data_IF_209265405127
#
_entry.id   IF_209265405127
#
_cell.length_a   1.000
_cell.length_b   1.000
_cell.length_c   1.000
_cell.angle_alpha   90.00
_cell.angle_beta   90.00
_cell.angle_gamma   90.00
#
_symmetry.space_group_name_H-M   'P 1'
#
loop_
_entity.id
_entity.type
_entity.pdbx_description
1 polymer ?
#
# COMPACT_ATOMS: atom_id res chain seq x y z
N UNK A 1 -21.87 -34.81 -14.77
CA UNK A 1 -22.00 -33.21 -14.93
C UNK A 1 -21.06 -32.90 -13.54
N UNK A 2 -19.89 -32.63 -13.75
CA UNK A 2 -18.73 -32.41 -12.95
C UNK A 2 -19.56 -31.48 -11.75
N UNK A 3 -19.50 -31.07 -10.22
CA UNK A 3 -20.14 -29.75 -9.83
C UNK A 3 -19.02 -28.66 -10.20
N UNK A 4 -19.90 -27.85 -10.51
CA UNK A 4 -19.05 -26.47 -11.00
C UNK A 4 -19.11 -25.99 -9.36
N UNK A 5 -19.27 -26.65 -8.53
CA UNK A 5 -19.22 -26.01 -6.66
C UNK A 5 -17.18 -25.84 -6.55
N UNK A 6 -17.05 -24.43 -6.51
CA UNK A 6 -15.62 -25.12 -5.83
C UNK A 6 -15.15 -25.45 -4.75
N UNK A 7 -13.62 -25.80 -4.57
CA UNK A 7 -13.32 -26.65 -3.31
C UNK A 7 -13.96 -26.11 -2.27
N UNK A 8 -14.34 -27.49 -1.51
CA UNK A 8 -15.04 -26.92 0.10
C UNK A 8 -14.27 -26.72 1.28
N UNK A 9 -13.72 -25.29 0.86
CA UNK A 9 -13.15 -24.87 2.59
C UNK A 9 -13.37 -25.15 3.62
N UNK A 10 -14.60 -25.55 4.35
CA UNK A 10 -14.77 -25.67 5.16
C UNK A 10 -14.26 -27.36 5.96
N UNK A 11 -14.64 -28.16 4.74
CA UNK A 11 -14.31 -29.54 5.05
C UNK A 11 -12.74 -29.91 5.01
N UNK A 12 -11.78 -28.96 3.89
CA UNK A 12 -10.66 -28.86 3.90
C UNK A 12 -9.83 -28.28 5.54
N UNK A 13 -11.02 -27.26 6.14
CA UNK A 13 -10.36 -26.54 7.42
C UNK A 13 -10.12 -27.60 8.62
N UNK A 14 -11.63 -28.31 8.85
CA UNK A 14 -11.68 -29.18 9.77
C UNK A 14 -11.02 -30.22 9.86
N UNK A 15 -10.34 -31.06 8.77
CA UNK A 15 -9.24 -32.20 8.16
C UNK A 15 -7.88 -31.67 8.61
N UNK A 16 -8.09 -30.46 8.54
CA UNK A 16 -6.30 -30.01 8.98
C UNK A 16 -6.65 -29.69 10.19
N UNK A 17 -7.39 -28.87 10.92
CA UNK A 17 -7.82 -28.88 12.41
C UNK A 17 -7.40 -30.43 12.96
N UNK A 18 -8.63 -31.35 12.89
CA UNK A 18 -8.26 -32.65 13.43
C UNK A 18 -6.96 -33.03 13.46
N UNK A 19 -6.17 -32.76 12.55
CA UNK A 19 -4.60 -33.41 12.35
C UNK A 19 -3.82 -32.66 12.82
N UNK A 20 -4.25 -31.83 13.75
CA UNK A 20 -3.49 -30.50 14.56
C UNK A 20 -2.10 -29.62 13.82
N UNK A 21 -2.21 -29.79 12.72
CA UNK A 21 -1.18 -29.00 11.65
C UNK A 21 -0.17 -30.02 11.41
N UNK A 22 0.18 -31.11 11.58
CA UNK A 22 1.67 -32.26 11.06
C UNK A 22 1.15 -32.43 9.75
N UNK A 23 0.05 -32.65 9.09
CA UNK A 23 -0.12 -32.57 7.67
C UNK A 23 0.46 -31.87 6.74
N UNK A 24 1.23 -32.48 5.79
CA UNK A 24 1.46 -32.34 4.59
C UNK A 24 0.64 -31.57 3.64
N UNK A 25 0.70 -30.46 3.73
CA UNK A 25 -0.33 -29.95 3.03
C UNK A 25 -0.36 -29.51 1.51
N UNK A 26 0.90 -30.17 0.62
CA UNK A 26 0.70 -31.00 -0.53
C UNK A 26 -0.05 -32.18 -0.44
N UNK A 27 0.07 -33.03 -0.02
CA UNK A 27 -1.00 -34.31 -0.03
C UNK A 27 -2.77 -33.79 0.11
N UNK A 28 -2.19 -32.92 1.09
CA UNK A 28 -3.93 -32.45 1.67
C UNK A 28 -4.99 -31.49 0.23
N UNK A 29 -3.76 -30.63 -0.50
CA UNK A 29 -4.04 -30.06 -1.49
C UNK A 29 -4.38 -31.12 -2.63
N UNK A 30 -3.63 -32.18 -3.08
CA UNK A 30 -3.81 -33.60 -4.15
C UNK A 30 -5.38 -34.10 -3.66
N UNK A 31 -5.54 -34.52 -2.56
CA UNK A 31 -7.06 -35.19 -2.20
C UNK A 31 -8.16 -34.06 -2.28
N UNK A 32 -7.78 -32.95 -2.60
CA UNK A 32 -9.09 -31.88 -2.72
C UNK A 32 -8.94 -31.29 -4.11
N UNK A 33 -7.96 -31.69 -4.68
CA UNK A 33 -8.04 -31.27 -6.00
C UNK A 33 -7.57 -29.75 -6.65
N UNK A 34 -7.40 -29.27 -5.41
CA UNK A 34 -6.90 -27.96 -4.94
C UNK A 34 -5.12 -27.82 -5.45
N UNK A 35 -4.73 -26.82 -5.77
CA UNK A 35 -3.28 -26.04 -6.00
C UNK A 35 -3.12 -25.81 -4.35
N UNK A 36 -1.36 -26.36 -4.26
CA UNK A 36 -1.16 -26.33 -2.85
C UNK A 36 -0.39 -25.15 -2.76
N UNK A 37 -0.30 -23.65 -3.64
CA UNK A 37 -0.44 -22.67 -3.31
C UNK A 37 -1.70 -21.64 -2.60
N UNK A 38 -2.59 -22.27 -3.47
CA UNK A 38 -4.00 -21.70 -3.22
C UNK A 38 -4.46 -21.82 -1.68
N UNK A 39 -4.33 -23.45 -1.09
CA UNK A 39 -4.17 -24.09 0.12
C UNK A 39 -3.72 -23.29 0.91
N UNK A 40 -2.26 -23.10 0.81
CA UNK A 40 -1.36 -21.92 1.91
C UNK A 40 -1.34 -20.68 2.12
N UNK A 41 -1.77 -20.15 0.92
CA UNK A 41 -2.44 -18.51 1.39
C UNK A 41 -3.98 -18.65 1.80
N UNK A 42 -4.69 -19.17 1.70
CA UNK A 42 -5.99 -19.45 2.50
C UNK A 42 -5.79 -19.81 3.77
N UNK A 43 -4.66 -21.23 4.31
CA UNK A 43 -4.77 -21.21 5.41
C UNK A 43 -3.78 -19.88 6.24
N UNK A 44 -2.65 -19.03 5.75
CA UNK A 44 -2.49 -18.08 6.31
C UNK A 44 -3.66 -16.66 6.36
N UNK A 45 -4.49 -16.57 4.85
CA UNK A 45 -5.43 -15.38 5.49
C UNK A 45 -6.68 -15.26 6.46
N UNK A 46 -6.90 -16.95 7.01
CA UNK A 46 -7.71 -17.56 7.38
C UNK A 46 -6.84 -17.63 9.23
N UNK A 47 -5.64 -17.36 9.24
CA UNK A 47 -4.86 -18.11 10.33
C UNK A 47 -5.55 -19.35 11.12
N UNK A 48 -6.02 -20.82 9.92
CA UNK A 48 -5.69 -21.91 10.78
C UNK A 48 -5.24 -22.46 12.07
N UNK A 49 -3.71 -21.28 11.58
CA UNK A 49 -2.86 -22.12 12.96
C UNK A 49 -3.20 -21.58 14.10
N UNK A 50 -4.17 -21.00 14.58
CA UNK A 50 -4.57 -20.06 15.68
C UNK A 50 -5.51 -20.88 16.09
N UNK A 51 -6.18 -21.82 15.49
CA UNK A 51 -7.69 -22.33 15.72
C UNK A 51 -6.71 -23.78 16.82
N UNK A 52 -5.53 -24.48 16.24
CA UNK A 52 -5.09 -25.60 16.67
C UNK A 52 -4.40 -25.61 18.16
N UNK A 53 -4.02 -24.27 18.19
CA UNK A 53 -3.12 -23.54 19.34
C UNK A 53 -3.55 -22.63 19.95
N UNK A 54 -4.79 -23.05 20.90
CA UNK A 54 -5.21 -22.12 21.73
C UNK A 54 -4.18 -21.12 22.47
N UNK A 55 -3.31 -22.37 22.83
CA UNK A 55 -2.32 -21.71 24.28
C UNK A 55 -0.90 -21.60 23.90
N UNK A 56 -0.48 -21.84 22.56
CA UNK A 56 0.97 -21.26 22.17
C UNK A 56 0.82 -19.61 22.08
N UNK A 57 0.81 -18.99 22.58
CA UNK A 57 1.77 -17.54 21.63
C UNK A 57 2.36 -17.55 21.16
N UNK A 58 2.34 -18.54 19.39
CA UNK A 58 3.32 -18.15 18.49
C UNK A 58 2.95 -16.71 18.04
N UNK A 59 3.22 -15.83 18.88
CA UNK A 59 3.21 -14.62 18.25
C UNK A 59 3.99 -14.44 17.19
N UNK A 60 3.69 -14.36 16.05
CA UNK A 60 3.92 -13.99 14.83
C UNK A 60 5.70 -13.59 14.39
N UNK A 61 6.02 -15.49 14.43
CA UNK A 61 7.27 -15.46 13.97
C UNK A 61 7.81 -14.79 12.29
N UNK A 62 6.74 -14.32 12.14
CA UNK A 62 6.77 -14.10 10.79
C UNK A 62 5.61 -12.88 10.82
N UNK A 63 6.12 -12.27 11.60
CA UNK A 63 5.78 -10.65 11.26
C UNK A 63 6.43 -10.59 9.67
N UNK A 64 5.41 -10.20 9.15
CA UNK A 64 5.60 -9.87 7.46
C UNK A 64 6.26 -8.55 7.79
N UNK A 65 7.20 -8.77 8.01
CA UNK A 65 8.14 -7.44 7.14
C UNK A 65 8.07 -6.82 6.29
N UNK A 66 6.91 -5.70 5.52
CA UNK A 66 6.76 -5.27 4.06
C UNK A 66 8.08 -5.56 4.04
N UNK A 67 8.03 -6.32 2.97
CA UNK A 67 9.54 -6.49 2.06
C UNK A 67 9.01 -5.58 0.79
N UNK A 68 8.14 -4.29 0.78
CA UNK A 68 9.34 -3.34 0.44
C UNK A 68 10.79 -3.20 0.87
N UNK A 69 11.77 -3.81 0.40
CA UNK A 69 13.10 -3.40 0.04
C UNK A 69 12.63 -1.93 0.72
N UNK A 70 13.17 -1.57 1.77
CA UNK A 70 13.36 -0.37 1.78
C UNK A 70 15.00 0.24 1.25
N UNK A 71 14.39 0.64 -0.09
CA UNK A 71 15.74 1.58 -0.57
C UNK A 71 16.36 2.27 -0.04
N UNK A 72 17.74 1.56 0.33
CA UNK A 72 18.91 2.08 1.26
C UNK A 72 19.64 3.22 0.94
N UNK A 73 18.88 3.30 -0.88
CA UNK A 73 19.27 4.83 -1.34
C UNK A 73 18.54 5.63 -1.38
N UNK A 74 17.80 6.14 0.07
CA UNK A 74 17.74 7.19 0.32
C UNK A 74 19.03 8.21 0.89
N UNK A 75 19.87 8.26 -0.64
CA UNK A 75 20.76 9.37 -0.43
C UNK A 75 19.89 10.56 -0.06
N UNK A 76 19.70 11.11 0.63
CA UNK A 76 19.47 12.24 0.43
C UNK A 76 19.93 13.29 -1.02
N UNK A 77 19.33 12.82 -2.04
CA UNK A 77 19.68 13.48 -3.26
C UNK A 77 18.80 15.05 -2.89
N UNK A 78 19.52 15.90 -1.78
CA UNK A 78 19.17 17.26 -2.61
C UNK A 78 18.70 17.21 -4.34
N UNK A 79 17.80 17.40 -4.45
CA UNK A 79 17.41 17.37 -5.80
C UNK A 79 18.29 18.76 -5.97
N UNK A 80 18.81 18.41 -7.62
CA UNK A 80 19.73 19.82 -7.50
C UNK A 80 18.66 21.00 -8.43
N UNK A 81 18.70 22.36 -6.85
CA UNK A 81 17.55 22.72 -6.82
C UNK A 81 18.24 24.07 -8.02
N UNK A 82 17.13 23.62 -9.18
CA UNK A 82 17.84 24.38 -10.44
C UNK A 82 17.86 25.76 -10.27
N UNK A 83 18.70 26.70 -11.09
CA UNK A 83 19.29 28.08 -10.20
C UNK A 83 17.57 29.06 -10.70
N UNK A 84 17.25 28.30 -12.07
CA UNK A 84 15.69 29.07 -12.04
C UNK A 84 14.63 28.91 -10.64
N UNK A 85 14.93 27.69 -9.89
CA UNK A 85 14.21 27.63 -8.49
C UNK A 85 14.63 28.52 -7.35
N UNK A 86 15.99 29.10 -7.36
CA UNK A 86 16.74 29.56 -6.41
C UNK A 86 16.46 31.29 -6.92
N UNK A 87 16.36 31.70 -8.05
CA UNK A 87 15.69 32.78 -8.38
C UNK A 87 14.76 33.20 -8.23
N UNK A 88 13.22 32.56 -8.34
CA UNK A 88 12.34 32.39 -7.50
C UNK A 88 12.03 32.57 -6.15
N UNK A 89 13.01 32.09 -5.37
CA UNK A 89 13.31 32.31 -4.12
C UNK A 89 13.63 33.72 -3.77
N UNK A 90 14.66 33.94 -4.56
CA UNK A 90 15.54 35.19 -4.02
C UNK A 90 14.87 36.63 -4.40
N UNK A 91 13.90 36.59 -5.39
CA UNK A 91 13.60 37.18 -5.92
C UNK A 91 12.24 38.35 -4.98
N UNK A 92 12.60 39.29 -4.99
CA UNK A 92 12.30 40.23 -3.65
C UNK A 92 11.11 40.93 -4.50
N UNK A 93 10.82 41.02 -5.66
CA UNK A 93 9.60 41.71 -5.91
C UNK A 93 8.67 40.74 -6.08
N UNK A 94 8.48 39.43 -5.87
CA UNK A 94 7.48 38.22 -5.85
C UNK A 94 6.96 38.23 -4.24
N UNK A 95 5.27 38.72 -4.08
CA UNK A 95 4.55 38.34 -2.78
C UNK A 95 4.96 36.99 -2.19
N UNK A 96 5.06 36.75 -1.14
CA UNK A 96 4.65 35.22 -0.26
C UNK A 96 3.99 34.29 -1.21
N UNK A 97 2.86 35.00 -1.58
CA UNK A 97 1.77 34.46 -2.36
C UNK A 97 1.82 33.93 -3.73
N UNK A 98 2.56 34.95 -4.36
CA UNK A 98 3.21 34.46 -5.56
C UNK A 98 4.45 33.29 -5.97
N UNK A 99 5.56 33.25 -4.41
CA UNK A 99 6.37 32.57 -4.51
C UNK A 99 5.69 31.26 -4.53
N UNK A 100 4.34 31.04 -3.60
CA UNK A 100 3.96 29.46 -3.12
C UNK A 100 2.71 28.79 -4.25
N UNK A 101 2.77 30.38 -5.20
CA UNK A 101 1.53 29.92 -6.48
C UNK A 101 2.81 29.04 -7.19
N UNK A 102 3.88 29.24 -7.91
CA UNK A 102 4.74 28.92 -8.74
C UNK A 102 5.09 27.97 -8.45
N UNK A 103 5.35 27.32 -6.61
CA UNK A 103 5.22 26.08 -6.70
C UNK A 103 4.40 25.21 -6.29
N UNK A 104 3.14 25.57 -6.46
CA UNK A 104 1.84 24.87 -6.35
C UNK A 104 1.28 24.45 -7.80
N UNK A 105 1.52 25.48 -9.21
CA UNK A 105 1.35 25.27 -9.92
C UNK A 105 1.96 24.08 -10.98
N UNK A 106 2.97 23.28 -10.88
CA UNK A 106 3.69 22.41 -11.66
C UNK A 106 3.02 21.42 -11.26
N UNK A 107 2.47 21.06 -9.67
CA UNK A 107 1.94 20.00 -9.08
C UNK A 107 0.52 19.82 -9.51
N UNK A 108 -0.20 20.57 -9.28
CA UNK A 108 -1.81 20.44 -9.99
C UNK A 108 -1.76 20.54 -11.46
N UNK A 109 -1.46 21.33 -12.13
CA UNK A 109 -1.17 21.28 -13.57
C UNK A 109 -2.88 22.68 -13.26
N UNK A 110 -3.38 23.01 -12.56
CA UNK A 110 -4.47 23.94 -12.70
C UNK A 110 -3.99 25.23 -11.71
N UNK A 111 -4.79 26.18 -12.61
CA UNK A 111 -4.53 27.46 -11.91
C UNK A 111 -4.91 27.80 -10.28
N UNK A 112 -6.90 27.37 -10.91
CA UNK A 112 -7.70 27.24 -9.64
C UNK A 112 -6.97 26.76 -7.99
N UNK A 113 -6.84 25.88 -8.29
CA UNK A 113 -6.04 24.67 -6.96
C UNK A 113 -4.59 25.20 -6.67
N UNK A 114 -3.90 25.92 -7.58
CA UNK A 114 -2.70 26.27 -7.12
C UNK A 114 -2.79 27.60 -6.41
N UNK A 115 -3.83 28.80 -6.84
CA UNK A 115 -4.22 29.82 -6.29
C UNK A 115 -4.47 29.68 -4.85
N UNK A 116 -5.62 28.99 -4.74
CA UNK A 116 -6.74 28.44 -3.53
C UNK A 116 -5.04 27.93 -2.55
N UNK A 117 -4.41 27.35 -2.88
CA UNK A 117 -3.31 26.48 -2.15
C UNK A 117 -2.37 27.76 -1.77
N UNK A 118 -2.30 28.62 -2.38
CA UNK A 118 -1.33 29.64 -1.99
C UNK A 118 -1.82 30.49 -0.95
N UNK A 119 -2.84 30.38 -0.74
CA UNK A 119 -3.68 31.23 0.21
C UNK A 119 -4.62 32.60 -0.72
N UNK A 120 -4.99 32.39 -1.94
CA UNK A 120 -5.78 33.38 -2.47
C UNK A 120 -7.12 33.12 -1.96
N UNK A 121 -7.98 34.56 -1.83
CA UNK A 121 -9.37 34.27 -1.46
C UNK A 121 -9.97 33.51 -2.88
N UNK A 122 -11.21 33.06 -2.74
CA UNK A 122 -11.89 32.16 -4.45
C UNK A 122 -12.39 32.80 -5.10
N UNK A 123 -12.26 34.26 -4.54
CA UNK A 123 -12.83 35.66 -5.76
C UNK A 123 -11.76 35.66 -6.53
N UNK A 124 -10.21 36.10 -5.56
CA UNK A 124 -9.06 36.30 -5.97
C UNK A 124 -8.45 34.99 -7.17
N UNK A 125 -8.69 33.98 -6.94
CA UNK A 125 -8.28 33.05 -7.58
C UNK A 125 -9.28 32.96 -9.23
N UNK A 126 -10.32 32.95 -9.22
CA UNK A 126 -11.05 33.48 -9.92
C UNK A 126 -10.08 34.74 -11.35
N UNK A 127 -9.74 35.75 -10.63
CA UNK A 127 -9.37 36.30 -11.68
C UNK A 127 -7.96 36.41 -11.71
N UNK A 128 -7.33 35.54 -10.89
CA UNK A 128 -6.20 35.14 -11.65
C UNK A 128 -5.53 34.37 -12.92
N UNK A 129 -7.09 33.26 -12.93
CA UNK A 129 -6.93 32.03 -13.73
C UNK A 129 -8.40 32.23 -14.63
N UNK A 130 -8.85 33.59 -14.58
CA UNK A 130 -9.37 33.86 -16.37
C UNK A 130 -8.38 34.34 -17.27
#
# INVERSE_FOLDING_TARGET
MENIRGPDWNLIKEEYLKLNGDVKLKELAEKYGVKYSTLRSRKNRENWDNEINKNVATNSATQQKNVATENKNKRKNKEPITEEVKEVLENTDLTDKQRLFCFYYPKYFSIIKATIKAGYSRNGASEIGC
#
